data_IF_822748329877
#
_entry.id   IF_822748329877
#
_cell.length_a   1.000
_cell.length_b   1.000
_cell.length_c   1.000
_cell.angle_alpha   90.00
_cell.angle_beta   90.00
_cell.angle_gamma   90.00
#
_symmetry.space_group_name_H-M   'P 1'
#
loop_
_entity.id
_entity.type
_entity.pdbx_description
1 polymer ?
#
# COMPACT_ATOMS: atom_id res chain seq x y z
N UNK A 1 -16.41 -28.80 12.44
CA UNK A 1 -15.89 -27.18 12.18
C UNK A 1 -16.93 -25.99 12.87
N UNK A 2 -16.47 -25.22 14.09
CA UNK A 2 -17.54 -24.25 14.71
C UNK A 2 -17.37 -23.22 13.35
N UNK A 3 -18.37 -22.90 12.83
CA UNK A 3 -18.66 -21.34 12.04
C UNK A 3 -17.94 -20.41 12.56
N UNK A 4 -17.09 -19.87 11.93
CA UNK A 4 -16.73 -18.56 12.58
C UNK A 4 -17.80 -17.27 11.96
N UNK A 5 -17.47 -16.52 12.81
CA UNK A 5 -18.47 -15.58 12.46
C UNK A 5 -18.26 -15.03 11.43
N UNK A 6 -19.01 -14.01 10.52
CA UNK A 6 -18.70 -12.86 9.70
C UNK A 6 -18.01 -12.08 10.08
N UNK A 7 -18.55 -11.20 11.70
CA UNK A 7 -17.56 -10.28 12.50
C UNK A 7 -16.32 -10.91 12.54
N UNK A 8 -15.85 -11.95 12.58
CA UNK A 8 -14.51 -12.33 13.00
C UNK A 8 -14.07 -12.54 12.26
N UNK A 9 -14.33 -12.50 10.92
CA UNK A 9 -13.38 -12.37 9.27
C UNK A 9 -13.76 -11.18 9.02
N UNK A 10 -14.42 -10.51 9.40
CA UNK A 10 -14.26 -8.89 8.76
C UNK A 10 -13.32 -8.16 9.95
N UNK A 11 -13.56 -8.36 11.21
CA UNK A 11 -12.27 -7.63 11.85
C UNK A 11 -10.72 -8.22 11.70
N UNK A 12 -10.63 -9.56 11.66
CA UNK A 12 -9.77 -10.20 10.96
C UNK A 12 -8.61 -9.33 9.67
N UNK A 13 -9.94 -9.10 8.39
CA UNK A 13 -9.77 -8.41 7.47
C UNK A 13 -8.87 -7.12 8.11
N UNK A 14 -9.57 -6.16 8.44
CA UNK A 14 -9.17 -5.08 9.33
C UNK A 14 -7.82 -4.75 9.49
N UNK A 15 -7.65 -5.45 11.22
CA UNK A 15 -6.50 -5.94 11.47
C UNK A 15 -5.10 -6.05 10.92
N UNK A 16 -5.62 -7.09 9.56
CA UNK A 16 -4.60 -7.40 8.41
C UNK A 16 -4.35 -6.05 7.78
N UNK A 17 -5.03 -5.49 7.60
CA UNK A 17 -4.86 -4.58 6.65
C UNK A 17 -3.85 -3.08 7.39
N UNK A 18 -4.70 -3.19 8.70
CA UNK A 18 -3.65 -2.48 9.75
C UNK A 18 -2.48 -2.99 9.96
N UNK A 19 -1.33 -3.50 9.46
CA UNK A 19 -0.29 -4.41 9.50
C UNK A 19 -0.37 -5.45 10.51
N UNK A 20 -1.28 -5.96 11.12
CA UNK A 20 -0.78 -7.04 12.52
C UNK A 20 -0.85 -8.04 11.95
N UNK A 21 0.13 -8.95 12.66
CA UNK A 21 0.32 -10.46 11.86
C UNK A 21 -0.71 -11.50 12.49
N UNK A 22 -0.85 -12.29 11.73
CA UNK A 22 -1.53 -13.22 11.68
C UNK A 22 -1.52 -14.05 12.69
N UNK A 23 -0.24 -14.02 13.52
CA UNK A 23 -0.53 -14.71 14.85
C UNK A 23 -1.03 -14.04 16.22
N UNK A 24 -0.65 -12.28 16.10
CA UNK A 24 -1.42 -11.61 16.67
C UNK A 24 -3.13 -11.81 17.15
N UNK A 25 -3.57 -11.54 15.24
CA UNK A 25 -5.13 -11.62 14.80
C UNK A 25 -5.95 -12.84 15.60
N UNK A 26 -5.02 -14.29 15.19
CA UNK A 26 -5.10 -15.46 16.10
C UNK A 26 -5.71 -15.66 17.25
N UNK A 27 -4.94 -15.01 18.08
CA UNK A 27 -4.77 -14.83 20.30
C UNK A 27 -6.02 -13.63 20.30
N UNK A 28 -6.23 -12.69 19.27
CA UNK A 28 -7.09 -11.54 19.65
C UNK A 28 -8.50 -12.24 19.49
N UNK A 29 -8.75 -12.98 18.57
CA UNK A 29 -10.04 -13.47 18.13
C UNK A 29 -10.20 -14.33 18.50
N UNK A 30 -8.94 -15.24 19.20
CA UNK A 30 -9.47 -16.72 19.53
C UNK A 30 -9.55 -17.86 18.05
N UNK A 31 -9.05 -17.43 17.28
CA UNK A 31 -9.29 -18.49 16.11
C UNK A 31 -7.29 -18.94 15.79
N UNK A 32 -7.69 -19.67 14.75
CA UNK A 32 -6.29 -20.53 14.20
C UNK A 32 -5.52 -19.55 13.09
N UNK A 33 -3.97 -19.24 13.45
CA UNK A 33 -3.41 -18.50 12.66
C UNK A 33 -2.98 -19.06 11.11
N UNK A 34 -3.23 -20.57 10.92
CA UNK A 34 -3.71 -21.01 10.02
C UNK A 34 -4.60 -20.82 9.30
N UNK A 35 -5.91 -20.60 9.90
CA UNK A 35 -7.06 -19.87 9.57
C UNK A 35 -6.90 -18.30 8.56
N UNK A 36 -6.75 -17.66 9.35
CA UNK A 36 -5.87 -16.42 9.15
C UNK A 36 -5.23 -16.56 7.60
N UNK A 37 -4.17 -17.65 7.67
CA UNK A 37 -2.92 -17.20 6.87
C UNK A 37 -3.82 -18.21 5.75
N UNK A 38 -4.73 -18.88 5.92
CA UNK A 38 -5.75 -19.55 4.42
C UNK A 38 -6.51 -18.61 3.94
N UNK A 39 -7.73 -18.02 4.81
CA UNK A 39 -8.17 -16.92 4.03
C UNK A 39 -7.38 -16.08 2.87
N UNK A 40 -6.24 -15.43 3.50
CA UNK A 40 -5.29 -14.75 3.01
C UNK A 40 -5.10 -14.90 1.52
N UNK A 41 -4.89 -16.33 1.39
CA UNK A 41 -4.54 -17.14 0.21
C UNK A 41 -5.69 -17.38 -0.71
N UNK A 42 -6.42 -18.02 -0.39
CA UNK A 42 -7.57 -18.74 -1.02
C UNK A 42 -9.12 -18.28 -0.94
N UNK A 43 -9.17 -16.70 -0.10
CA UNK A 43 -10.58 -16.70 -0.50
C UNK A 43 -10.45 -15.12 -0.69
N UNK A 44 -10.91 -15.15 -1.93
CA UNK A 44 -11.48 -13.92 -2.71
C UNK A 44 -12.09 -12.46 -2.18
N UNK A 45 -13.15 -13.02 -1.66
CA UNK A 45 -13.99 -12.19 -0.77
C UNK A 45 -13.05 -11.70 0.61
N UNK A 46 -12.49 -12.20 1.08
CA UNK A 46 -11.49 -11.98 2.26
C UNK A 46 -10.22 -10.63 2.06
N UNK A 47 -9.87 -10.85 0.22
CA UNK A 47 -8.92 -10.52 0.05
C UNK A 47 -9.72 -8.99 -0.47
N UNK A 48 -10.69 -8.94 -0.95
CA UNK A 48 -11.37 -7.70 -1.14
C UNK A 48 -11.67 -6.83 -0.05
N UNK A 49 -12.12 -7.71 1.00
CA UNK A 49 -12.41 -6.64 2.14
C UNK A 49 -11.24 -6.19 3.24
N UNK A 50 -9.84 -6.98 2.55
CA UNK A 50 -8.56 -6.88 3.62
C UNK A 50 -8.37 -5.37 2.65
N UNK A 51 -8.24 -5.63 0.91
CA UNK A 51 -8.01 -4.13 0.13
C UNK A 51 -8.72 -3.26 0.46
N UNK A 52 -9.96 -3.21 0.42
CA UNK A 52 -10.82 -1.78 0.74
C UNK A 52 -10.20 -1.41 2.56
N UNK A 53 -10.05 -2.06 3.03
CA UNK A 53 -9.79 -1.61 4.81
C UNK A 53 -8.31 -0.78 3.92
N UNK A 54 -7.66 -1.33 3.26
CA UNK A 54 -6.27 -1.24 3.26
C UNK A 54 -6.59 0.15 2.54
N UNK A 55 -6.97 0.40 1.36
CA UNK A 55 -7.43 1.56 0.76
C UNK A 55 -8.16 2.66 1.59
N UNK A 56 -8.49 2.38 2.44
CA UNK A 56 -9.50 3.46 3.49
C UNK A 56 -8.47 3.86 4.00
N UNK A 57 -7.35 3.05 4.81
CA UNK A 57 -5.82 3.61 5.47
C UNK A 57 -5.48 4.60 4.50
N UNK A 58 -5.13 4.19 3.39
CA UNK A 58 -4.50 4.98 2.27
C UNK A 58 -5.03 6.35 2.19
N UNK A 59 -6.23 6.21 1.70
CA UNK A 59 -7.27 6.95 1.47
C UNK A 59 -7.13 7.98 2.70
N UNK A 60 -7.16 7.85 3.90
CA UNK A 60 -7.09 9.01 5.69
C UNK A 60 -6.05 8.94 5.24
N UNK A 61 -4.90 8.41 5.23
CA UNK A 61 -3.41 8.79 4.97
C UNK A 61 -2.80 9.78 4.22
N UNK A 62 -3.50 9.74 3.19
CA UNK A 62 -3.26 10.86 1.59
C UNK A 62 -4.24 12.12 2.18
N UNK A 63 -5.36 11.57 3.06
CA UNK A 63 -6.28 12.95 3.39
C UNK A 63 -5.89 13.52 4.61
N UNK A 64 -5.11 12.89 5.46
CA UNK A 64 -3.90 13.26 6.55
C UNK A 64 -2.88 14.43 5.99
N UNK A 65 -2.25 14.09 4.55
CA UNK A 65 -0.83 14.54 4.37
C UNK A 65 -2.01 15.74 3.47
N UNK A 66 -2.99 15.61 2.87
CA UNK A 66 -3.48 16.81 2.06
C UNK A 66 -4.11 17.72 3.13
N UNK A 67 -4.64 17.48 4.31
CA UNK A 67 -4.89 18.44 5.35
C UNK A 67 -3.84 18.82 6.17
N UNK A 68 -2.74 18.49 5.95
CA UNK A 68 -0.90 18.64 6.30
C UNK A 68 -0.54 19.11 5.23
N UNK A 69 -0.98 20.87 4.38
CA UNK A 69 -0.43 21.55 4.27
C UNK A 69 0.93 21.54 3.19
N UNK A 70 0.75 22.12 2.03
CA UNK A 70 2.16 22.96 1.06
C UNK A 70 3.22 21.79 0.42
N UNK A 71 3.13 21.98 -0.97
CA UNK A 71 3.70 21.96 -1.84
C UNK A 71 4.90 20.79 -2.12
N UNK A 72 4.76 19.90 -3.23
CA UNK A 72 5.53 18.85 -3.09
C UNK A 72 7.14 19.87 -3.24
N UNK A 73 8.09 18.23 -2.43
CA UNK A 73 9.34 19.00 -2.26
C UNK A 73 10.31 19.30 -3.63
N UNK A 74 10.75 20.27 -3.07
CA UNK A 74 11.78 20.84 -4.04
C UNK A 74 12.18 20.69 -5.01
N UNK A 75 13.03 18.87 -4.80
CA UNK A 75 12.70 18.00 -6.14
C UNK A 75 12.09 17.65 -7.13
N UNK A 76 10.89 17.45 -6.63
CA UNK A 76 9.63 17.07 -7.50
C UNK A 76 8.62 18.59 -7.82
N UNK A 77 9.40 19.75 -7.76
CA UNK A 77 8.62 20.55 -7.92
C UNK A 77 9.33 20.84 -9.97
N UNK A 78 8.17 20.36 -10.94
CA UNK A 78 8.50 21.22 -12.05
C UNK A 78 9.23 22.44 -12.16
N UNK A 79 9.98 22.85 -12.84
CA UNK A 79 10.04 24.11 -13.09
C UNK A 79 8.44 24.53 -14.02
N UNK A 80 8.22 26.21 -13.44
CA UNK A 80 6.80 26.38 -13.77
C UNK A 80 6.86 26.50 -15.64
N UNK A 81 8.34 27.07 -16.15
CA UNK A 81 8.29 26.92 -17.70
C UNK A 81 8.93 25.73 -18.18
N UNK A 82 8.99 24.70 -17.59
CA UNK A 82 9.19 23.32 -17.85
C UNK A 82 8.10 22.61 -18.79
N UNK A 83 8.33 22.43 -20.42
CA UNK A 83 7.26 21.23 -21.07
C UNK A 83 7.61 20.04 -20.31
N UNK A 84 6.47 18.77 -20.20
CA UNK A 84 6.49 17.83 -19.28
C UNK A 84 7.43 16.72 -20.33
N UNK A 85 7.35 17.29 -21.30
CA UNK A 85 8.62 16.31 -22.82
C UNK A 85 10.21 17.15 -22.66
N UNK A 86 10.22 18.27 -22.12
CA UNK A 86 11.83 18.60 -21.45
C UNK A 86 12.25 17.56 -19.91
N UNK A 87 11.51 17.48 -18.78
CA UNK A 87 11.58 16.72 -18.22
C UNK A 87 11.63 15.44 -18.36
N UNK A 88 10.78 14.96 -19.36
CA UNK A 88 11.63 13.07 -20.07
C UNK A 88 12.49 13.41 -20.92
N UNK A 89 12.96 14.03 -21.71
CA UNK A 89 14.16 14.12 -22.44
C UNK A 89 15.56 14.47 -21.71
N UNK A 90 15.30 15.22 -20.53
CA UNK A 90 16.09 14.96 -19.63
C UNK A 90 16.69 13.88 -19.22
N UNK A 91 15.62 13.45 -18.48
CA UNK A 91 15.99 12.42 -17.90
C UNK A 91 16.33 10.56 -18.63
N UNK A 92 15.86 10.69 -19.54
CA UNK A 92 16.50 10.27 -20.84
C UNK A 92 17.73 10.20 -21.35
N UNK A 93 18.25 11.32 -21.07
CA UNK A 93 19.90 11.65 -22.10
C UNK A 93 20.91 11.61 -19.91
N UNK A 94 20.41 11.58 -18.76
CA UNK A 94 20.90 11.46 -17.41
C UNK A 94 21.03 9.80 -17.51
N UNK A 95 20.03 8.83 -18.01
CA UNK A 95 19.91 7.56 -18.01
C UNK A 95 20.81 6.96 -18.89
N UNK A 96 20.90 7.61 -20.76
CA UNK A 96 22.22 7.21 -21.21
C UNK A 96 23.54 7.57 -20.47
N UNK A 97 23.82 8.66 -20.14
CA UNK A 97 24.98 9.06 -19.47
C UNK A 97 25.59 7.97 -18.49
N UNK A 98 24.30 7.46 -17.60
CA UNK A 98 24.71 6.67 -16.21
C UNK A 98 25.24 5.50 -16.83
N UNK A 99 24.29 4.55 -18.19
CA UNK A 99 24.67 3.94 -18.66
C UNK A 99 25.71 3.24 -19.58
N UNK A 100 26.78 4.90 -19.95
CA UNK A 100 27.52 4.98 -20.90
C UNK A 100 29.01 4.66 -19.69
N UNK A 101 28.89 5.15 -18.39
CA UNK A 101 30.08 4.79 -17.26
C UNK A 101 29.80 3.95 -16.77
N UNK A 102 28.89 2.72 -16.66
CA UNK A 102 28.92 1.35 -16.12
C UNK A 102 29.49 0.34 -16.92
N UNK A 103 29.48 0.64 -18.62
CA UNK A 103 30.15 -0.09 -19.43
C UNK A 103 31.26 0.05 -19.20
N UNK A 104 32.26 0.43 -18.65
CA UNK A 104 33.74 1.05 -18.80
C UNK A 104 34.20 0.14 -17.43
#
# INVERSE_FOLDING_TARGET
>A
MARISAEKREEAARLLAEGRSADWIASRLTISSATVRRWRRTDPAFQALEQQYRNALYGRGLLAVAERRLRPPARLRIKPDASPLDVVRDAMTEVGRKEARRGR
#
